data_IF_349824602233
#
_entry.id   IF_349824602233
#
_cell.length_a   1.000
_cell.length_b   1.000
_cell.length_c   1.000
_cell.angle_alpha   90.00
_cell.angle_beta   90.00
_cell.angle_gamma   90.00
#
_symmetry.space_group_name_H-M   'P 1'
#
loop_
_entity.id
_entity.type
_entity.pdbx_description
1 polymer ?
#
# COMPACT_ATOMS: atom_id res chain seq x y z
N UNK A 1 10.74 -19.48 -7.31
CA UNK A 1 9.28 -19.73 -6.11
C UNK A 1 8.52 -19.85 -6.95
N UNK A 2 7.32 -20.76 -6.26
CA UNK A 2 6.42 -20.89 -6.81
C UNK A 2 5.37 -20.12 -6.07
N UNK A 3 4.25 -19.66 -7.04
CA UNK A 3 3.06 -18.45 -6.62
C UNK A 3 2.52 -18.58 -5.50
N UNK A 4 2.84 -19.97 -5.25
CA UNK A 4 1.91 -20.78 -3.75
C UNK A 4 2.62 -20.22 -2.11
N UNK A 5 3.98 -20.13 -2.36
CA UNK A 5 4.43 -19.58 -1.59
C UNK A 5 4.29 -18.30 -0.89
N UNK A 6 4.18 -17.48 -2.31
CA UNK A 6 3.92 -16.17 -1.86
C UNK A 6 2.46 -16.02 -1.63
N UNK A 7 1.52 -16.24 -1.93
CA UNK A 7 -0.18 -16.21 -1.97
C UNK A 7 -0.26 -16.92 -0.10
N UNK A 8 0.07 -17.57 0.27
CA UNK A 8 0.37 -17.90 1.21
C UNK A 8 0.92 -17.14 2.32
N UNK A 9 1.44 -16.60 2.15
CA UNK A 9 2.86 -15.62 2.87
C UNK A 9 1.40 -13.52 3.10
N UNK A 10 0.82 -13.76 1.50
CA UNK A 10 -0.56 -12.66 1.76
C UNK A 10 -1.47 -12.95 2.65
N UNK A 11 -1.91 -14.38 2.38
CA UNK A 11 -3.24 -15.04 3.53
C UNK A 11 -2.73 -14.53 4.79
N UNK A 12 -1.47 -14.92 5.33
CA UNK A 12 -1.32 -14.67 6.50
C UNK A 12 -0.91 -13.31 6.60
N UNK A 13 -0.20 -12.38 6.17
CA UNK A 13 0.01 -11.02 6.49
C UNK A 13 -1.20 -9.97 6.13
N UNK A 14 -1.84 -10.00 4.96
CA UNK A 14 -2.82 -8.98 4.21
C UNK A 14 -4.19 -9.46 5.08
N UNK A 15 -5.13 -9.08 5.71
CA UNK A 15 -6.26 -9.01 6.34
C UNK A 15 -7.41 -9.46 4.85
N UNK A 16 -7.55 -10.43 4.70
CA UNK A 16 -8.63 -10.60 3.73
C UNK A 16 -8.31 -11.11 2.43
N UNK A 17 -7.28 -11.25 2.03
CA UNK A 17 -6.41 -12.18 0.93
C UNK A 17 -6.65 -13.28 1.03
N UNK A 18 -7.61 -13.71 -0.17
CA UNK A 18 -7.42 -15.01 -0.59
C UNK A 18 -6.98 -15.99 -1.35
N UNK A 19 -6.15 -16.71 -1.23
CA UNK A 19 -5.14 -16.95 -2.98
C UNK A 19 -6.21 -17.90 -3.72
N UNK A 20 -7.47 -18.52 -3.03
CA UNK A 20 -8.48 -19.02 -4.28
C UNK A 20 -9.59 -18.22 -4.69
N UNK A 21 -9.67 -17.07 -4.51
CA UNK A 21 -10.76 -16.08 -4.99
C UNK A 21 -9.50 -15.07 -6.32
N UNK A 22 -8.26 -15.15 -6.25
CA UNK A 22 -7.26 -14.34 -6.92
C UNK A 22 -7.38 -14.97 -8.33
N UNK A 23 -7.38 -14.19 -9.44
CA UNK A 23 -6.80 -14.35 -10.55
C UNK A 23 -5.10 -13.74 -10.96
N UNK A 24 -4.18 -15.03 -10.86
CA UNK A 24 -2.98 -14.80 -11.07
C UNK A 24 -2.47 -13.59 -12.24
N UNK A 25 -2.08 -12.48 -12.77
CA UNK A 25 -1.84 -12.15 -13.91
C UNK A 25 -0.81 -12.26 -14.20
N UNK A 26 -0.76 -12.12 -15.67
CA UNK A 26 1.27 -12.69 -16.48
C UNK A 26 1.87 -11.79 -16.20
N UNK A 27 3.20 -11.90 -15.89
CA UNK A 27 4.01 -10.09 -16.09
C UNK A 27 3.69 -10.14 -17.56
N UNK A 28 3.29 -8.63 -17.65
CA UNK A 28 3.45 -7.90 -19.00
C UNK A 28 5.00 -7.28 -18.86
N UNK A 29 6.18 -7.76 -19.97
CA UNK A 29 7.69 -7.00 -20.26
C UNK A 29 7.67 -6.03 -20.83
N UNK A 30 6.34 -5.78 -21.36
CA UNK A 30 6.42 -4.30 -21.95
C UNK A 30 6.08 -2.89 -21.05
N UNK A 31 6.10 -3.07 -19.47
CA UNK A 31 6.12 -2.33 -18.51
C UNK A 31 7.87 -2.16 -18.25
N UNK A 32 8.31 -2.76 -18.79
CA UNK A 32 10.44 -2.57 -18.48
C UNK A 32 10.67 -2.69 -17.11
N UNK A 33 11.35 -1.88 -16.57
CA UNK A 33 11.75 -1.75 -15.16
C UNK A 33 10.56 -1.86 -14.09
N UNK A 34 9.49 -1.34 -14.55
CA UNK A 34 7.91 -1.40 -13.32
C UNK A 34 7.23 -2.61 -13.64
N UNK A 35 7.23 -3.47 -14.29
CA UNK A 35 6.55 -4.77 -15.14
C UNK A 35 6.42 -5.32 -13.37
N UNK A 36 7.04 -5.21 -12.25
CA UNK A 36 6.51 -5.97 -11.17
C UNK A 36 5.46 -5.17 -10.30
N UNK A 37 5.87 -3.83 -10.49
CA UNK A 37 4.83 -3.04 -9.67
C UNK A 37 3.49 -3.33 -10.42
N UNK A 38 3.14 -3.22 -11.47
CA UNK A 38 1.92 -3.44 -12.25
C UNK A 38 1.49 -4.79 -11.99
N UNK A 39 2.30 -5.72 -12.05
CA UNK A 39 1.99 -6.79 -11.93
C UNK A 39 1.29 -7.27 -10.40
N UNK A 40 1.74 -6.94 -9.41
CA UNK A 40 1.20 -6.16 -8.41
C UNK A 40 0.07 -5.24 -8.44
N UNK A 41 -0.45 -4.42 -8.72
CA UNK A 41 -1.46 -3.90 -9.39
C UNK A 41 -2.10 -4.55 -9.64
N UNK A 42 -2.00 -5.70 -10.60
CA UNK A 42 -3.14 -6.52 -11.66
C UNK A 42 -3.70 -7.65 -10.14
N UNK A 43 -2.36 -8.01 -9.69
CA UNK A 43 -2.88 -9.05 -8.64
C UNK A 43 -3.89 -8.76 -7.23
N UNK A 44 -3.83 -7.47 -6.79
CA UNK A 44 -4.28 -6.93 -5.39
C UNK A 44 -5.34 -6.33 -6.19
N UNK A 45 -5.08 -5.55 -7.27
CA UNK A 45 -6.18 -4.61 -8.04
C UNK A 45 -6.49 -3.25 -6.70
N UNK A 46 -7.84 -2.81 -6.89
CA UNK A 46 -8.21 -2.09 -5.67
C UNK A 46 -8.42 -2.48 -4.48
N UNK A 47 -8.41 -4.18 -4.49
CA UNK A 47 -9.04 -4.61 -3.24
C UNK A 47 -8.21 -4.54 -2.22
N UNK A 48 -6.71 -4.33 -2.69
CA UNK A 48 -5.55 -4.73 -1.60
C UNK A 48 -4.49 -3.66 -1.67
N UNK A 49 -4.35 -3.10 -2.80
CA UNK A 49 -3.58 -2.06 -2.85
C UNK A 49 -4.45 -0.01 -2.64
N UNK A 50 -3.76 0.28 -1.87
CA UNK A 50 -4.20 1.93 -1.93
C UNK A 50 -2.72 2.46 -2.74
N UNK A 51 -3.55 3.43 -3.83
CA UNK A 51 -2.72 4.12 -4.99
C UNK A 51 -3.11 5.68 -3.96
N UNK A 52 -1.89 6.54 -4.36
CA UNK A 52 -2.18 7.74 -4.27
C UNK A 52 -1.59 8.17 -5.85
N UNK A 53 -2.67 8.24 -6.79
CA UNK A 53 -2.41 9.28 -7.59
C UNK A 53 -2.10 10.90 -7.81
N UNK A 54 -1.24 10.80 -8.60
CA UNK A 54 -1.02 12.25 -8.06
C UNK A 54 -1.48 13.26 -9.28
N UNK A 55 -3.01 13.40 -9.14
CA UNK A 55 -3.66 14.41 -9.55
C UNK A 55 -4.65 14.72 -8.42
N UNK A 56 -4.34 16.41 -8.39
CA UNK A 56 -4.80 16.77 -7.17
C UNK A 56 -5.66 16.53 -6.40
N UNK A 57 -4.97 15.60 -5.14
CA UNK A 57 -5.49 14.98 -3.79
C UNK A 57 -7.21 14.96 -4.03
N UNK A 58 -7.69 14.18 -5.34
CA UNK A 58 -8.97 14.25 -4.32
C UNK A 58 -9.19 13.27 -3.11
N UNK A 59 -9.36 13.87 -2.29
CA UNK A 59 -9.96 13.07 -0.54
C UNK A 59 -10.88 12.09 -1.17
N UNK A 60 -11.64 12.06 -2.18
CA UNK A 60 -12.97 11.64 -2.05
C UNK A 60 -12.13 10.34 -2.50
N UNK A 61 -10.86 9.79 -2.83
CA UNK A 61 -10.14 8.57 -3.84
C UNK A 61 -9.49 7.85 -2.53
N UNK A 62 -9.27 8.29 -1.52
CA UNK A 62 -9.02 7.67 -0.32
C UNK A 62 -10.43 6.64 0.00
N UNK A 63 -11.38 7.16 -0.32
CA UNK A 63 -12.21 5.45 -0.31
C UNK A 63 -12.19 4.54 -1.10
N UNK A 64 -11.03 4.34 -2.22
CA UNK A 64 -10.29 3.12 -2.99
C UNK A 64 -9.34 2.72 -1.87
N UNK A 65 -8.82 2.66 -0.40
CA UNK A 65 -8.86 2.14 0.86
C UNK A 65 -10.32 1.36 0.96
N UNK A 66 -10.71 0.44 0.06
CA UNK A 66 -12.01 -0.49 0.66
C UNK A 66 -12.00 -0.39 2.14
N UNK A 67 -13.09 -0.16 2.39
CA UNK A 67 -12.96 0.05 4.13
C UNK A 67 -12.76 -1.43 4.37
N UNK A 68 -11.77 -1.73 4.78
CA UNK A 68 -11.02 -3.38 5.03
C UNK A 68 -12.48 -4.31 5.09
N UNK A 69 -12.85 -4.70 4.08
CA UNK A 69 -13.95 -5.04 4.21
C UNK A 69 -14.47 -6.44 5.02
N UNK A 70 -13.27 -6.84 5.71
CA UNK A 70 -13.31 -8.10 6.26
C UNK A 70 -12.81 -7.87 8.08
N UNK A 71 -11.95 -6.33 8.07
CA UNK A 71 -11.75 -5.53 9.15
C UNK A 71 -12.75 -4.49 9.77
N UNK A 72 -14.18 -4.20 8.89
CA UNK A 72 -15.08 -3.25 9.35
C UNK A 72 -14.07 -1.93 9.72
N UNK A 73 -13.03 -1.12 9.30
CA UNK A 73 -12.49 -0.14 9.74
C UNK A 73 -12.34 0.59 8.21
N UNK A 74 -13.48 2.04 8.93
CA UNK A 74 -13.27 2.86 7.83
C UNK A 74 -12.22 4.06 8.37
N UNK A 75 -10.96 4.32 7.32
CA UNK A 75 -9.82 5.01 7.56
C UNK A 75 -10.67 6.74 6.85
N UNK A 76 -9.94 7.94 7.88
CA UNK A 76 -10.26 8.91 7.87
C UNK A 76 -9.16 9.79 7.55
N UNK A 77 -9.29 10.76 6.97
CA UNK A 77 -8.00 12.18 6.86
C UNK A 77 -8.33 13.50 7.50
N UNK A 78 -9.58 13.42 7.45
CA UNK A 78 -10.47 15.02 7.39
C UNK A 78 -9.95 15.91 8.85
N UNK A 79 -9.56 15.11 9.97
CA UNK A 79 -9.15 15.95 11.13
C UNK A 79 -7.87 16.95 10.90
N UNK A 80 -7.07 16.42 9.30
CA UNK A 80 -6.01 16.92 9.23
C UNK A 80 -6.32 17.75 8.14
N UNK A 81 -7.66 17.89 7.65
CA UNK A 81 -7.91 19.29 6.95
C UNK A 81 -9.26 20.58 7.68
N UNK A 82 -8.85 21.71 7.57
CA UNK A 82 -9.80 23.01 8.02
C UNK A 82 -11.31 22.40 7.49
N UNK A 83 -12.55 23.17 7.81
CA UNK A 83 -13.58 23.41 7.09
C UNK A 83 -13.54 23.87 5.55
N UNK A 84 -12.39 24.61 5.36
CA UNK A 84 -11.98 24.84 3.41
C UNK A 84 -11.05 23.80 2.74
N UNK A 85 -10.56 23.09 3.19
CA UNK A 85 -10.19 22.05 2.86
C UNK A 85 -8.29 21.95 2.77
N UNK A 86 -8.05 22.96 3.62
CA UNK A 86 -6.39 23.51 3.39
C UNK A 86 -6.19 22.74 5.00
N UNK A 87 -4.66 21.80 4.53
CA UNK A 87 -3.54 21.21 5.70
C UNK A 87 -3.86 22.22 7.05
N UNK A 88 -4.38 21.28 8.33
CA UNK A 88 -4.35 21.89 9.78
C UNK A 88 -2.89 21.31 9.73
N UNK A 89 -1.67 22.29 10.58
CA UNK A 89 -0.39 22.00 10.60
C UNK A 89 0.63 23.12 10.01
N UNK A 90 2.01 23.07 10.49
CA UNK A 90 2.68 23.70 9.79
C UNK A 90 3.66 22.49 8.63
N UNK A 91 2.81 22.75 7.76
CA UNK A 91 3.14 22.28 6.38
C UNK A 91 3.01 23.07 5.54
N UNK A 92 4.11 23.48 4.93
CA UNK A 92 4.30 24.18 3.31
C UNK A 92 3.18 23.32 2.41
N UNK A 93 2.64 24.25 1.60
CA UNK A 93 2.58 23.73 0.06
C UNK A 93 3.59 22.88 -0.41
N UNK A 94 4.91 23.59 -0.43
CA UNK A 94 5.86 22.75 -1.00
C UNK A 94 6.37 21.29 -0.44
N UNK A 95 6.22 21.09 0.97
CA UNK A 95 6.26 20.10 1.45
C UNK A 95 5.10 18.97 1.62
N UNK A 96 4.09 19.39 1.10
CA UNK A 96 2.66 18.64 1.00
C UNK A 96 2.80 18.47 -0.69
N UNK A 97 3.24 18.96 -1.00
CA UNK A 97 3.93 18.79 -2.80
C UNK A 97 4.77 17.52 -2.91
N UNK A 98 5.99 17.39 -1.90
CA UNK A 98 6.84 16.32 -2.32
C UNK A 98 6.71 15.62 -1.42
N UNK A 99 6.11 15.43 -0.01
CA UNK A 99 5.60 14.41 0.72
C UNK A 99 4.72 14.65 1.61
N UNK A 100 3.61 14.13 0.50
CA UNK A 100 2.01 13.98 1.09
C UNK A 100 2.02 13.00 1.73
N UNK A 101 2.41 11.64 1.54
CA UNK A 101 2.58 10.73 2.27
C UNK A 101 2.82 10.95 4.03
N UNK A 102 4.46 11.69 3.76
CA UNK A 102 4.52 11.77 5.47
C UNK A 102 3.54 12.76 6.25
N UNK A 103 2.23 13.28 5.23
CA UNK A 103 1.41 14.10 6.36
C UNK A 103 0.61 13.68 6.81
N UNK A 104 -0.50 12.19 6.00
CA UNK A 104 -1.34 11.84 6.34
C UNK A 104 -1.30 10.69 7.07
N UNK A 105 0.16 9.70 6.34
CA UNK A 105 0.31 8.51 7.09
C UNK A 105 0.20 8.07 8.79
N UNK A 106 0.58 8.97 9.51
CA UNK A 106 0.48 8.68 10.65
C UNK A 106 -0.74 8.68 10.97
N UNK A 107 -1.74 9.67 11.03
CA UNK A 107 -3.55 9.38 11.41
C UNK A 107 -3.76 8.04 10.95
N UNK A 108 -3.50 7.69 9.81
CA UNK A 108 -3.39 6.49 9.39
C UNK A 108 -3.10 5.61 9.92
N UNK A 109 -2.18 5.30 10.25
CA UNK A 109 -1.23 4.13 11.09
C UNK A 109 -1.70 3.77 12.48
N UNK A 110 -2.16 4.99 13.11
CA UNK A 110 -3.04 5.36 14.25
C UNK A 110 -4.33 4.59 14.03
N UNK A 111 -5.24 4.89 13.14
CA UNK A 111 -6.77 3.98 13.39
C UNK A 111 -6.55 2.90 12.74
N UNK A 112 -5.34 2.12 12.54
CA UNK A 112 -5.03 0.82 11.82
C UNK A 112 -4.51 0.03 13.06
N UNK A 113 -3.68 0.82 14.50
CA UNK A 113 -3.06 0.48 15.48
C UNK A 113 -3.88 -0.17 15.69
N UNK A 114 -5.17 0.62 15.80
CA UNK A 114 -6.43 -0.55 17.17
C UNK A 114 -6.68 -1.94 16.87
N UNK A 115 -6.19 -2.48 15.58
CA UNK A 115 -6.75 -4.01 15.03
C UNK A 115 -5.59 -4.20 14.87
N UNK A 116 -4.22 -4.17 15.42
CA UNK A 116 -3.11 -4.55 14.91
C UNK A 116 -3.13 -4.80 13.69
N UNK A 117 -3.20 -3.56 12.53
CA UNK A 117 -2.67 -3.62 11.27
C UNK A 117 -1.99 -2.16 11.36
N UNK A 118 -1.37 -2.23 10.03
CA UNK A 118 -0.76 -1.66 9.34
C UNK A 118 -0.54 -0.57 7.70
N UNK A 119 -0.10 0.26 7.03
CA UNK A 119 0.38 0.01 5.70
C UNK A 119 1.65 -0.07 5.89
N UNK A 120 2.37 -0.16 5.00
CA UNK A 120 3.48 -0.46 4.60
C UNK A 120 3.91 -0.31 2.66
N UNK A 121 4.33 0.53 2.30
CA UNK A 121 4.31 1.14 1.22
C UNK A 121 5.34 0.34 0.04
N UNK A 122 5.34 -0.04 -1.10
CA UNK A 122 5.64 -0.94 -1.91
C UNK A 122 6.95 -0.41 -2.57
N UNK A 123 7.98 -1.14 -2.30
CA UNK A 123 9.21 -0.44 -3.09
C UNK A 123 9.54 -1.24 -4.08
N UNK A 124 10.64 -0.94 -5.38
CA UNK A 124 11.07 -1.82 -5.70
C UNK A 124 12.52 -1.92 -5.72
N UNK A 125 12.56 -3.45 -5.68
CA UNK A 125 14.39 -3.66 -5.67
C UNK A 125 15.33 -3.52 -6.80
N UNK A 126 16.03 -2.06 -6.73
CA UNK A 126 17.03 -2.24 -7.91
C UNK A 126 18.79 -2.24 -7.24
N UNK A 127 19.42 -2.96 -7.64
CA UNK A 127 20.83 -3.25 -7.28
C UNK A 127 20.66 -3.55 -5.66
N UNK A 128 20.07 -4.11 -5.22
CA UNK A 128 20.04 -3.98 -3.78
C UNK A 128 19.45 -2.79 -3.04
N UNK A 129 18.65 -1.74 -3.64
CA UNK A 129 18.75 -0.49 -3.24
C UNK A 129 17.08 -0.35 -3.44
N UNK A 130 16.28 0.36 -2.22
CA UNK A 130 14.94 0.18 -2.39
C UNK A 130 14.83 1.87 -3.82
N UNK A 131 13.71 1.71 -4.34
CA UNK A 131 13.27 2.52 -5.12
C UNK A 131 12.00 2.61 -4.98
N UNK A 132 11.84 3.85 -4.49
CA UNK A 132 10.26 4.42 -4.10
C UNK A 132 9.55 4.85 -5.48
N UNK A 133 7.94 4.87 -5.65
CA UNK A 133 7.57 5.57 -6.82
C UNK A 133 6.81 6.60 -6.64
N UNK A 134 7.40 7.83 -7.38
CA UNK A 134 6.49 8.90 -7.21
C UNK A 134 4.99 8.66 -6.58
N UNK A 135 4.25 7.73 -7.36
CA UNK A 135 2.61 7.37 -6.68
C UNK A 135 2.79 6.47 -5.87
N UNK A 136 3.35 6.85 -5.01
CA UNK A 136 3.43 5.57 -4.17
C UNK A 136 1.96 4.59 -3.96
N UNK A 137 2.62 2.84 -3.41
CA UNK A 137 1.07 2.10 -3.29
C UNK A 137 1.64 1.59 -1.88
N UNK A 138 0.27 1.43 -1.25
CA UNK A 138 0.39 0.84 0.11
C UNK A 138 -0.66 -0.50 0.18
N UNK A 139 0.01 -1.41 0.54
CA UNK A 139 -0.51 -2.49 1.54
C UNK A 139 -0.97 -2.73 2.99
N UNK A 140 -2.35 -3.12 2.95
CA UNK A 140 -2.76 -2.75 4.44
C UNK A 140 -1.98 -4.45 4.62
N UNK A 141 -1.41 -4.55 5.92
CA UNK A 141 -1.07 -5.55 6.50
C UNK A 141 -0.97 -5.52 8.25
N UNK A 142 -0.84 -6.92 8.67
CA UNK A 142 -0.81 -7.20 10.35
C UNK A 142 0.23 -6.72 10.42
N UNK A 143 0.28 -6.57 12.21
CA UNK A 143 2.05 -5.89 12.64
C UNK A 143 2.55 -7.00 13.10
N UNK A 144 2.06 -8.39 12.72
CA UNK A 144 3.11 -9.72 13.34
C UNK A 144 3.87 -9.64 12.14
N UNK A 145 5.65 -9.19 12.48
CA UNK A 145 6.31 -9.34 11.85
C UNK A 145 7.32 -10.28 11.70
N UNK A 146 6.85 -12.08 11.88
CA UNK A 146 7.37 -12.75 11.63
C UNK A 146 6.18 -13.21 10.03
N UNK A 147 5.15 -12.47 9.57
CA UNK A 147 3.92 -13.00 8.60
C UNK A 147 4.43 -11.91 7.77
N UNK A 148 4.57 -10.57 8.37
CA UNK A 148 5.26 -9.14 7.71
C UNK A 148 6.61 -9.98 6.62
N UNK A 149 7.74 -10.13 7.32
CA UNK A 149 8.81 -10.72 7.01
C UNK A 149 8.72 -11.58 6.33
N UNK A 150 7.57 -12.55 6.71
CA UNK A 150 7.69 -13.70 4.93
C UNK A 150 6.86 -13.34 4.21
N UNK A 151 5.95 -12.49 3.95
CA UNK A 151 5.54 -11.73 2.62
C UNK A 151 6.79 -11.33 2.22
N UNK A 152 7.65 -10.22 2.90
CA UNK A 152 8.30 -9.51 2.25
C UNK A 152 9.64 -10.11 1.66
N UNK A 153 10.09 -11.49 2.70
CA UNK A 153 11.02 -11.99 1.54
C UNK A 153 10.50 -12.91 0.25
N UNK A 154 9.18 -13.00 0.39
CA UNK A 154 8.76 -13.53 -0.72
C UNK A 154 8.38 -12.75 -2.06
N UNK A 155 7.82 -11.18 -1.43
CA UNK A 155 8.03 -10.08 -2.43
C UNK A 155 9.62 -10.05 -2.55
N UNK A 156 10.49 -10.51 -2.07
CA UNK A 156 11.92 -9.78 -2.46
C UNK A 156 12.54 -10.69 -3.98
N UNK A 157 12.19 -12.03 -3.75
CA UNK A 157 12.20 -12.76 -5.18
C UNK A 157 11.78 -12.41 -6.17
N UNK A 158 10.88 -11.40 -6.42
CA UNK A 158 9.86 -10.55 -7.37
C UNK A 158 10.53 -9.50 -7.57
N UNK A 159 11.99 -8.85 -7.13
CA UNK A 159 12.02 -7.45 -7.26
C UNK A 159 11.01 -6.15 -6.00
N UNK A 160 10.52 -6.87 -5.66
CA UNK A 160 9.64 -5.80 -4.71
C UNK A 160 10.30 -6.05 -3.21
N UNK A 161 9.65 -4.81 -2.51
CA UNK A 161 10.13 -5.10 -1.08
C UNK A 161 8.59 -4.00 -0.22
N UNK A 162 8.31 -4.37 1.00
CA UNK A 162 7.49 -3.91 2.05
C UNK A 162 8.27 -2.88 2.75
N UNK A 163 8.29 -1.96 2.77
CA UNK A 163 8.66 -0.38 3.36
C UNK A 163 7.83 0.25 4.59
#
# INVERSE_FOLDING_TARGET
MTNTALYAAFEQAVPGFSAQDIITPALDESHGEYKQIYWLDDLLTENFICYIEWKEFDLRDLEALIPIKQAGIALSIDSLFDEQGFPIGDITPEEFFYDASGFYLPVLQQQLQQAELQLLEVGLLQNGEVYLHENPRFICTTTAKDKVDQLNQCLQQRGLVLC
#
